data_IF_771722485985
#
_entry.id   IF_771722485985
#
_cell.length_a   1.000
_cell.length_b   1.000
_cell.length_c   1.000
_cell.angle_alpha   90.00
_cell.angle_beta   90.00
_cell.angle_gamma   90.00
#
_symmetry.space_group_name_H-M   'P 1'
#
loop_
_entity.id
_entity.type
_entity.pdbx_description
1 polymer ?
#
# COMPACT_ATOMS: atom_id res chain seq x y z
N UNK A 1 0.09 12.44 1.12
CA UNK A 1 -0.70 13.36 1.97
C UNK A 1 -1.04 12.41 2.38
N UNK A 2 -0.54 11.42 3.81
CA UNK A 2 -1.47 10.61 4.48
C UNK A 2 -0.38 10.98 6.06
N UNK A 3 -0.42 11.86 6.21
CA UNK A 3 -0.10 12.40 7.57
C UNK A 3 -1.12 12.66 8.54
N UNK A 4 -2.14 12.32 8.69
CA UNK A 4 -3.85 13.25 9.16
C UNK A 4 -4.40 12.36 9.79
N UNK A 5 -4.00 11.08 9.17
CA UNK A 5 -5.33 9.81 10.00
C UNK A 5 -4.40 9.64 11.21
N UNK A 6 -4.59 10.66 12.17
CA UNK A 6 -4.89 10.54 13.67
C UNK A 6 -6.29 10.44 13.68
N UNK A 7 -6.93 9.00 13.32
CA UNK A 7 -8.15 8.74 13.78
C UNK A 7 -8.53 7.90 14.62
N UNK A 8 -7.37 8.00 15.90
CA UNK A 8 -7.77 7.48 16.97
C UNK A 8 -8.89 7.58 17.41
N UNK A 9 -10.18 7.60 17.00
CA UNK A 9 -11.86 8.01 17.61
C UNK A 9 -11.68 6.71 18.21
N UNK A 10 -12.11 6.75 19.68
CA UNK A 10 -12.99 5.26 20.08
C UNK A 10 -14.19 5.47 19.54
N UNK A 11 -14.53 4.72 18.39
CA UNK A 11 -15.46 4.30 17.93
C UNK A 11 -16.51 4.02 19.16
N UNK A 12 -17.53 4.54 19.87
CA UNK A 12 -18.25 4.14 20.82
C UNK A 12 -19.34 3.27 20.22
N UNK A 13 -19.14 1.88 19.82
CA UNK A 13 -20.62 1.49 19.60
C UNK A 13 -21.58 1.05 19.74
N UNK A 14 -22.63 1.78 19.29
CA UNK A 14 -24.30 1.81 19.50
C UNK A 14 -24.63 0.70 18.67
N UNK A 15 -25.61 0.49 19.40
CA UNK A 15 -26.51 -0.56 19.44
C UNK A 15 -26.91 -0.53 17.35
N UNK A 16 -27.16 -0.04 17.02
CA UNK A 16 -26.63 0.19 15.64
C UNK A 16 -25.82 0.44 14.70
N UNK A 17 -24.67 0.41 15.65
CA UNK A 17 -23.15 0.62 15.04
C UNK A 17 -22.91 1.87 14.13
N UNK A 18 -21.43 2.38 14.11
CA UNK A 18 -21.46 3.09 12.88
C UNK A 18 -21.50 2.70 11.69
N UNK A 19 -22.17 2.05 11.11
CA UNK A 19 -21.94 1.35 10.23
C UNK A 19 -21.63 2.15 8.56
N UNK A 20 -22.63 3.28 8.29
CA UNK A 20 -22.58 3.82 7.38
C UNK A 20 -20.70 4.24 7.24
N UNK A 21 -20.61 5.04 8.20
CA UNK A 21 -19.26 5.64 8.43
C UNK A 21 -18.29 4.46 8.28
N UNK A 22 -18.27 3.16 8.54
CA UNK A 22 -17.46 2.16 8.28
C UNK A 22 -17.54 2.04 6.39
N UNK A 23 -18.75 1.93 6.01
CA UNK A 23 -19.34 1.64 4.67
C UNK A 23 -18.28 2.50 3.99
N UNK A 24 -18.09 3.82 4.12
CA UNK A 24 -17.52 5.14 3.66
C UNK A 24 -16.04 4.79 3.90
N UNK A 25 -15.77 4.23 4.71
CA UNK A 25 -14.16 4.26 5.28
C UNK A 25 -13.39 3.49 4.31
N UNK A 26 -14.26 2.14 4.29
CA UNK A 26 -13.88 1.24 3.59
C UNK A 26 -13.97 1.81 2.18
N UNK A 27 -14.31 2.31 1.40
CA UNK A 27 -14.62 2.64 -0.07
C UNK A 27 -13.32 3.81 0.19
N UNK A 28 -12.39 4.77 0.82
CA UNK A 28 -11.59 5.31 0.65
C UNK A 28 -10.72 4.50 1.16
N UNK A 29 -10.68 3.45 1.71
CA UNK A 29 -9.58 1.96 1.70
C UNK A 29 -9.29 1.87 0.32
N UNK A 30 -10.37 1.14 -0.43
CA UNK A 30 -10.23 0.89 -1.77
C UNK A 30 -9.66 1.57 -2.65
N UNK A 31 -10.17 2.99 -2.80
CA UNK A 31 -9.59 3.62 -3.60
C UNK A 31 -8.40 3.98 -3.40
N UNK A 32 -7.42 3.92 -2.39
CA UNK A 32 -6.45 4.41 -1.71
C UNK A 32 -5.50 2.88 -2.16
N UNK A 33 -5.93 2.32 -1.92
CA UNK A 33 -5.46 0.30 -2.57
C UNK A 33 -4.89 0.63 -4.09
N UNK A 34 -6.09 0.84 -4.60
CA UNK A 34 -5.90 1.22 -6.31
C UNK A 34 -4.54 1.93 -6.43
N UNK A 35 -4.61 3.42 -5.91
CA UNK A 35 -3.80 4.24 -5.70
C UNK A 35 -2.28 3.71 -5.72
N UNK A 36 -2.11 2.87 -4.51
CA UNK A 36 -0.73 2.15 -4.36
C UNK A 36 -0.52 1.11 -5.00
N UNK A 37 -1.52 0.59 -5.22
CA UNK A 37 -1.07 -0.68 -6.81
C UNK A 37 -0.82 0.01 -7.93
N UNK A 38 -1.01 1.23 -8.41
CA UNK A 38 -1.04 1.84 -9.97
C UNK A 38 0.26 2.52 -9.47
N UNK A 39 1.08 3.13 -8.35
CA UNK A 39 1.88 3.76 -7.99
C UNK A 39 3.02 2.39 -8.04
N UNK A 40 2.78 1.16 -7.46
CA UNK A 40 3.83 0.06 -7.42
C UNK A 40 4.29 -0.52 -8.41
N UNK A 41 3.12 -0.24 -9.89
CA UNK A 41 3.33 -0.93 -11.01
C UNK A 41 4.64 0.59 -12.52
N UNK A 42 4.37 1.72 -11.66
CA UNK A 42 5.12 2.80 -11.96
C UNK A 42 6.61 2.26 -10.97
N UNK A 43 6.61 2.12 -10.09
CA UNK A 43 8.18 2.24 -9.36
C UNK A 43 9.03 0.79 -10.17
N UNK A 44 8.21 -0.13 -10.00
CA UNK A 44 8.87 -1.83 -11.00
C UNK A 44 9.18 -1.53 -12.42
N UNK A 45 8.28 0.06 -12.93
CA UNK A 45 8.72 0.16 -15.01
C UNK A 45 10.32 0.92 -14.74
N UNK A 46 9.96 1.85 -13.62
CA UNK A 46 11.43 2.40 -12.86
C UNK A 46 12.45 2.09 -12.72
N UNK A 47 12.42 1.16 -12.40
CA UNK A 47 13.39 -0.28 -11.74
C UNK A 47 14.10 -0.69 -13.20
N UNK A 48 13.07 -1.19 -13.92
CA UNK A 48 13.46 -1.73 -15.20
C UNK A 48 14.34 -1.27 -16.18
N UNK A 49 13.80 -0.06 -16.38
CA UNK A 49 14.37 0.88 -17.27
C UNK A 49 15.82 1.27 -16.61
N UNK A 50 16.24 1.45 -15.55
CA UNK A 50 17.76 2.24 -15.01
C UNK A 50 18.34 0.57 -14.37
N UNK A 51 17.52 -0.54 -14.52
CA UNK A 51 18.58 -1.96 -14.65
C UNK A 51 19.39 -1.92 -15.99
N UNK A 52 19.16 -1.27 -17.15
CA UNK A 52 20.45 -1.77 -18.11
C UNK A 52 21.43 -1.13 -17.31
N UNK A 53 21.57 -0.06 -17.03
CA UNK A 53 22.40 1.12 -16.64
C UNK A 53 23.33 0.32 -15.54
N UNK A 54 22.87 -0.44 -14.49
CA UNK A 54 23.72 -0.89 -13.21
C UNK A 54 24.29 -2.16 -12.88
N UNK A 55 25.12 -2.60 -14.16
CA UNK A 55 25.72 -3.57 -14.54
C UNK A 55 26.91 -4.18 -12.98
N UNK A 56 26.99 -3.44 -12.25
CA UNK A 56 28.04 -3.30 -11.04
C UNK A 56 27.17 -4.28 -10.41
N UNK A 57 28.07 -5.37 -9.93
CA UNK A 57 27.76 -6.31 -9.28
C UNK A 57 27.59 -6.38 -7.48
N UNK A 58 27.70 -4.93 -6.86
CA UNK A 58 27.38 -4.21 -6.04
C UNK A 58 25.89 -3.82 -5.95
N UNK A 59 25.52 -3.68 -6.94
CA UNK A 59 24.01 -3.40 -7.52
C UNK A 59 23.26 -4.12 -8.17
N UNK A 60 23.85 -5.03 -8.46
CA UNK A 60 22.94 -6.25 -8.62
C UNK A 60 22.15 -7.15 -7.54
N UNK A 61 22.78 -6.69 -6.44
CA UNK A 61 22.34 -7.75 -5.23
C UNK A 61 21.14 -6.25 -4.51
N UNK A 62 21.49 -5.15 -4.66
CA UNK A 62 20.17 -4.48 -4.02
C UNK A 62 19.26 -3.72 -5.31
N UNK A 63 19.55 -4.22 -6.51
CA UNK A 63 18.10 -4.36 -7.02
C UNK A 63 17.23 -5.20 -6.86
N UNK A 64 17.58 -6.63 -6.82
CA UNK A 64 17.43 -8.30 -6.34
C UNK A 64 16.56 -8.02 -5.00
N UNK A 65 17.00 -7.56 -4.05
CA UNK A 65 16.44 -6.94 -2.77
C UNK A 65 15.25 -6.03 -2.85
N UNK A 66 15.19 -5.22 -3.53
CA UNK A 66 13.87 -4.23 -4.14
C UNK A 66 12.92 -4.57 -5.01
N UNK A 67 13.41 -5.64 -6.25
CA UNK A 67 12.44 -6.06 -6.64
C UNK A 67 11.47 -7.14 -6.00
N UNK A 68 12.56 -7.67 -5.33
CA UNK A 68 11.28 -8.76 -4.30
C UNK A 68 10.68 -7.73 -3.55
N UNK A 69 11.07 -6.81 -2.60
CA UNK A 69 10.56 -5.98 -2.28
C UNK A 69 8.71 -5.58 -2.31
N UNK A 70 9.22 -5.13 -3.48
CA UNK A 70 8.31 -4.80 -4.62
C UNK A 70 7.25 -5.58 -5.00
N UNK A 71 7.81 -6.95 -5.52
CA UNK A 71 6.42 -7.96 -5.60
C UNK A 71 5.94 -8.22 -4.46
N UNK A 72 6.07 -8.82 -3.19
CA UNK A 72 6.13 -8.69 -1.79
C UNK A 72 5.04 -7.83 -1.63
N UNK A 73 4.79 -6.40 -1.83
CA UNK A 73 4.20 -5.65 -1.60
C UNK A 73 3.16 -5.23 -2.51
N UNK A 74 3.08 -5.55 -3.69
CA UNK A 74 2.11 -5.71 -4.76
C UNK A 74 1.60 -7.15 -4.61
N UNK A 75 1.52 -8.36 -3.96
CA UNK A 75 0.99 -9.11 -3.48
C UNK A 75 -0.33 -8.69 -2.11
N UNK A 76 0.71 -8.04 -1.42
CA UNK A 76 0.17 -7.29 -0.13
C UNK A 76 -1.11 -6.51 -0.34
N UNK A 77 -0.82 -5.69 -1.51
CA UNK A 77 -1.86 -4.19 -2.03
C UNK A 77 -3.14 -5.34 -2.54
N UNK A 78 -2.76 -6.75 -4.00
CA UNK A 78 -4.04 -7.29 -4.19
C UNK A 78 -4.85 -8.15 -3.29
N UNK A 79 -3.96 -8.90 -1.86
CA UNK A 79 -4.66 -9.52 -1.38
C UNK A 79 -5.40 -8.17 0.22
N UNK A 80 -5.11 -7.05 -0.02
CA UNK A 80 -6.15 -6.11 0.59
C UNK A 80 -6.99 -5.76 0.36
N UNK A 81 -6.90 -5.56 -1.62
CA UNK A 81 -8.23 -4.84 -2.28
C UNK A 81 -9.28 -5.95 -2.62
N UNK A 82 -8.40 -7.23 -2.16
CA UNK A 82 -9.95 -8.47 -2.25
C UNK A 82 -10.34 -8.49 -0.98
N UNK A 83 -9.92 -8.55 0.29
CA UNK A 83 -10.36 -8.26 1.87
C UNK A 83 -10.84 -7.47 1.99
N UNK A 84 -10.60 -6.15 1.29
CA UNK A 84 -11.38 -4.95 1.93
C UNK A 84 -12.81 -4.79 1.41
N UNK A 85 -12.47 -5.13 -0.13
CA UNK A 85 -14.02 -5.63 -0.70
C UNK A 85 -15.01 -6.48 -0.28
N UNK A 86 -14.41 -7.16 0.13
CA UNK A 86 -15.19 -8.90 0.64
C UNK A 86 -15.64 -7.46 2.17
N UNK A 87 -15.35 -7.23 3.04
CA UNK A 87 -15.58 -6.74 4.30
C UNK A 87 -16.28 -5.62 3.99
N UNK A 88 -16.56 -4.56 3.34
CA UNK A 88 -16.87 -3.52 2.69
C UNK A 88 -18.42 -3.97 2.09
N UNK A 89 -18.55 -5.50 0.93
CA UNK A 89 -19.60 -5.79 1.11
C UNK A 89 -20.57 -6.63 2.39
N UNK A 90 -19.66 -7.18 3.32
CA UNK A 90 -20.17 -7.63 4.58
C UNK A 90 -21.06 -6.18 5.24
N UNK A 91 -20.32 -5.17 5.50
CA UNK A 91 -21.02 -3.81 6.08
C UNK A 91 -22.03 -3.10 5.27
N UNK A 92 -22.12 -3.34 3.98
CA UNK A 92 -23.10 -2.83 3.33
C UNK A 92 -24.41 -3.77 3.70
N UNK A 93 -24.69 -4.87 3.82
CA UNK A 93 -25.49 -6.11 4.23
C UNK A 93 -25.99 -5.45 5.72
N UNK A 94 -25.11 -4.80 6.39
CA UNK A 94 -25.80 -4.41 8.01
C UNK A 94 -26.04 -3.20 8.18
N UNK A 95 -25.76 -2.36 7.49
CA UNK A 95 -26.31 -1.07 7.12
C UNK A 95 -28.03 -1.18 6.67
N UNK A 96 -27.92 -2.48 5.66
CA UNK A 96 -29.11 -2.59 5.07
C UNK A 96 -30.27 -3.33 6.23
N UNK A 97 -29.60 -4.07 6.91
CA UNK A 97 -30.38 -4.87 7.91
C UNK A 97 -29.26 -5.16 9.50
N UNK A 98 -29.83 -4.09 10.51
CA UNK A 98 -28.75 -4.51 11.37
C UNK A 98 -28.90 -5.59 12.34
N UNK A 99 -30.00 -6.24 12.24
CA UNK A 99 -30.34 -7.21 13.37
C UNK A 99 -29.73 -8.63 13.71
N UNK A 100 -28.41 -8.57 13.10
CA UNK A 100 -27.39 -9.56 12.80
C UNK A 100 -26.74 -9.82 13.96
N UNK A 101 -26.70 -10.85 14.36
CA UNK A 101 -25.76 -11.45 15.42
C UNK A 101 -23.93 -11.35 15.12
N UNK A 102 -23.65 -10.59 14.05
CA UNK A 102 -22.16 -10.65 13.54
C UNK A 102 -21.63 -9.48 13.24
N UNK A 103 -22.20 -8.42 14.51
CA UNK A 103 -21.47 -7.06 14.79
C UNK A 103 -20.19 -6.87 15.15
N UNK A 104 -19.41 -7.87 15.94
CA UNK A 104 -18.26 -8.18 16.63
C UNK A 104 -17.49 -8.76 15.75
N UNK A 105 -18.43 -9.74 14.95
CA UNK A 105 -17.26 -10.21 13.84
C UNK A 105 -16.39 -8.98 13.02
N UNK A 106 -17.37 -8.46 12.79
CA UNK A 106 -17.31 -7.67 11.29
C UNK A 106 -16.06 -6.22 12.54
N UNK A 107 -16.96 -6.10 13.63
CA UNK A 107 -15.57 -4.57 14.59
C UNK A 107 -14.25 -5.25 13.86
N UNK A 108 -14.03 -6.89 14.81
CA UNK A 108 -12.73 -7.49 14.57
C UNK A 108 -11.71 -7.51 13.40
N UNK A 109 -12.41 -7.83 12.41
CA UNK A 109 -12.35 -8.02 11.03
C UNK A 109 -11.57 -6.53 10.80
N UNK A 110 -12.14 -5.46 11.12
CA UNK A 110 -12.44 -3.98 10.47
C UNK A 110 -11.00 -3.40 11.47
N UNK A 111 -10.55 -3.68 12.60
CA UNK A 111 -9.70 -3.93 13.15
C UNK A 111 -8.40 -4.52 12.43
N UNK A 112 -8.58 -5.55 12.34
CA UNK A 112 -7.37 -6.72 11.36
C UNK A 112 -7.13 -6.02 10.36
N UNK A 113 -7.88 -5.59 9.37
CA UNK A 113 -7.46 -4.47 8.17
C UNK A 113 -7.37 -3.37 8.53
N UNK A 114 -7.31 -2.86 9.35
CA UNK A 114 -6.20 -1.60 9.81
C UNK A 114 -5.24 -1.69 9.88
N UNK A 115 -4.97 -3.06 10.76
CA UNK A 115 -3.20 -3.29 10.74
C UNK A 115 -2.45 -3.79 9.67
N UNK A 116 -3.32 -4.49 8.48
CA UNK A 116 -2.58 -5.18 7.69
C UNK A 116 -2.41 -3.74 6.87
N UNK A 117 -3.66 -2.96 6.68
CA UNK A 117 -3.05 -1.77 5.63
C UNK A 117 -2.26 -1.06 6.40
N UNK A 118 -2.00 -0.93 7.80
CA UNK A 118 -1.09 0.57 8.21
C UNK A 118 0.50 -0.58 7.83
N UNK A 119 0.62 -1.70 8.00
CA UNK A 119 1.92 -2.90 7.70
C UNK A 119 1.93 -2.68 6.08
N UNK A 120 1.21 -2.63 5.25
CA UNK A 120 1.28 -2.36 3.98
C UNK A 120 1.81 -1.37 3.45
N UNK A 121 1.33 -0.24 3.87
CA UNK A 121 1.83 1.34 3.39
C UNK A 121 3.11 1.52 4.09
N UNK A 122 3.96 0.93 5.52
CA UNK A 122 4.90 1.20 5.73
C UNK A 122 5.96 -0.02 4.55
N UNK A 123 5.34 -0.60 4.53
CA UNK A 123 6.37 -1.71 3.01
C UNK A 123 6.17 -0.76 1.89
N UNK A 124 5.22 -0.59 1.28
CA UNK A 124 5.27 0.55 0.17
C UNK A 124 6.16 1.68 0.08
N UNK A 125 5.58 2.46 1.76
CA UNK A 125 6.69 3.76 1.58
C UNK A 125 8.17 3.07 1.57
N UNK A 126 8.70 2.42 2.31
CA UNK A 126 10.28 1.52 1.97
C UNK A 126 10.73 1.51 1.04
N UNK A 127 9.71 0.75 0.19
CA UNK A 127 10.00 0.32 -1.27
C UNK A 127 9.86 1.48 -2.15
N UNK A 128 9.44 2.38 -2.25
CA UNK A 128 9.27 3.47 -2.74
C UNK A 128 10.74 4.47 -2.45
N UNK A 129 10.81 4.60 -1.19
CA UNK A 129 12.17 5.45 -0.92
C UNK A 129 13.15 4.75 -1.58
N UNK A 130 13.91 3.28 -1.37
CA UNK A 130 14.69 3.03 -1.81
C UNK A 130 14.78 2.53 -3.74
N UNK A 131 13.41 2.80 -4.21
CA UNK A 131 13.31 2.72 -5.62
C UNK A 131 14.18 3.91 -6.32
N UNK A 132 13.39 5.34 -5.68
CA UNK A 132 14.27 6.84 -5.88
C UNK A 132 15.76 6.79 -5.29
N UNK A 133 16.38 6.16 -4.00
CA UNK A 133 17.63 6.35 -3.79
C UNK A 133 18.19 5.92 -4.83
N UNK A 134 17.96 4.40 -5.42
CA UNK A 134 18.70 3.80 -6.73
C UNK A 134 18.81 4.48 -7.66
N UNK A 135 17.54 4.84 -8.18
CA UNK A 135 17.38 6.03 -9.29
C UNK A 135 18.53 7.07 -9.68
N UNK A 136 18.32 8.20 -8.23
CA UNK A 136 19.05 8.89 -8.29
C UNK A 136 20.37 8.77 -8.35
N UNK A 137 21.13 7.68 -7.66
CA UNK A 137 22.36 7.34 -7.79
C UNK A 137 22.55 6.96 -9.15
N UNK A 138 22.14 6.48 -10.12
CA UNK A 138 22.20 5.51 -11.33
C UNK A 138 22.06 7.19 -12.01
N UNK A 139 21.64 8.30 -12.23
CA UNK A 139 21.66 9.69 -13.02
C UNK A 139 22.46 10.12 -12.65
N UNK A 140 23.03 10.37 -11.01
CA UNK A 140 24.29 11.02 -10.72
C UNK A 140 25.91 10.18 -11.27
N UNK A 141 25.90 8.92 -11.31
CA UNK A 141 26.63 8.47 -12.03
C UNK A 141 26.86 8.62 -13.59
N UNK A 142 25.35 8.89 -14.04
CA UNK A 142 25.61 9.04 -15.88
C UNK A 142 26.22 10.55 -15.74
N UNK A 143 25.61 11.34 -15.11
CA UNK A 143 26.15 12.75 -15.72
C UNK A 143 27.47 12.93 -15.26
N UNK A 144 27.91 11.90 -13.99
CA UNK A 144 29.49 11.99 -13.79
C UNK A 144 30.27 11.07 -15.18
N UNK A 145 29.77 10.47 -15.65
CA UNK A 145 30.49 10.34 -16.40
C UNK A 145 30.73 10.52 -18.37
N UNK A 146 29.07 11.36 -18.63
CA UNK A 146 28.83 12.34 -19.67
C UNK A 146 29.83 13.39 -19.37
N UNK A 147 30.14 14.13 -18.34
CA UNK A 147 31.20 14.82 -17.69
C UNK A 147 32.77 14.96 -18.31
N UNK A 148 33.20 13.71 -17.67
CA UNK A 148 34.47 12.95 -17.90
C UNK A 148 34.91 13.23 -19.53
N UNK A 149 33.74 12.45 -20.57
CA UNK A 149 34.04 12.28 -21.59
C UNK A 149 33.86 13.38 -22.66
N UNK A 150 33.27 14.61 -22.19
CA UNK A 150 33.55 15.41 -22.46
C UNK A 150 34.68 16.95 -22.57
#
# INVERSE_FOLDING_TARGET
MMSDLDQNKDFKFLDNGPWDELYVLTKHWVSDLEFYRDDLMFLNHLIDKYFIWLTKPENLQMIKELKIGLQETNIMVHDLLEKVGKHRNRIGLLVEDPNKKDASIIIKEHEHLEEEIVRFVKSFRLNRKETFKLTEYVMESEELSNMIKG
#
